data_IF_693392978369
#
_entry.id   IF_693392978369
#
_cell.length_a   1.000
_cell.length_b   1.000
_cell.length_c   1.000
_cell.angle_alpha   90.00
_cell.angle_beta   90.00
_cell.angle_gamma   90.00
#
_symmetry.space_group_name_H-M   'P 1'
#
loop_
_entity.id
_entity.type
_entity.pdbx_description
1 polymer ?
#
# COMPACT_ATOMS: atom_id res chain seq x y z
N UNK A 1 29.59 16.09 61.94
CA UNK A 1 29.65 15.99 60.43
C UNK A 1 28.47 15.34 59.76
N UNK A 2 27.05 16.44 59.36
CA UNK A 2 25.46 15.54 59.15
C UNK A 2 25.65 15.90 57.88
N UNK A 3 25.74 14.38 56.76
CA UNK A 3 25.57 14.02 55.65
C UNK A 3 24.65 14.81 55.71
N UNK A 4 23.85 16.11 54.38
CA UNK A 4 22.73 16.41 53.58
C UNK A 4 23.14 15.65 52.60
N UNK A 5 21.71 14.69 52.32
CA UNK A 5 21.75 14.14 50.62
C UNK A 5 20.72 15.42 49.98
N UNK A 6 21.28 15.57 49.01
CA UNK A 6 20.49 16.37 47.53
C UNK A 6 19.53 15.51 47.22
N UNK A 7 18.02 15.18 47.46
CA UNK A 7 16.95 14.98 46.74
C UNK A 7 16.97 15.55 45.60
N UNK A 8 17.20 15.14 44.00
CA UNK A 8 16.90 15.57 43.17
C UNK A 8 15.25 15.44 43.08
N UNK A 9 14.40 16.10 43.39
CA UNK A 9 12.83 16.16 43.30
C UNK A 9 12.58 15.94 41.60
N UNK A 10 12.28 15.06 41.17
CA UNK A 10 11.42 14.81 40.15
C UNK A 10 10.49 15.68 39.60
N UNK A 11 10.55 16.76 39.10
CA UNK A 11 9.24 17.56 38.47
C UNK A 11 8.39 16.98 38.07
N UNK A 12 6.73 17.71 37.88
CA UNK A 12 5.95 16.67 37.58
C UNK A 12 5.95 16.91 35.94
N UNK A 13 5.63 15.62 36.08
CA UNK A 13 5.11 15.06 34.28
C UNK A 13 4.27 15.86 33.90
N UNK A 14 4.27 16.70 32.60
CA UNK A 14 3.06 17.57 32.61
C UNK A 14 1.81 16.87 31.76
N UNK A 15 0.69 17.16 32.90
CA UNK A 15 -0.48 16.49 32.04
C UNK A 15 -0.81 17.24 30.97
N UNK A 16 -1.20 16.28 30.20
CA UNK A 16 -1.01 16.76 28.97
C UNK A 16 -2.58 18.20 28.35
N UNK A 17 -1.57 18.92 28.28
CA UNK A 17 -2.83 20.05 27.61
C UNK A 17 -3.67 20.12 26.66
N UNK A 18 -4.83 20.15 27.18
CA UNK A 18 -5.33 20.13 25.62
C UNK A 18 -5.70 20.94 24.57
N UNK A 19 -5.21 20.50 23.50
CA UNK A 19 -4.92 21.40 22.11
C UNK A 19 -6.02 22.19 21.68
N UNK A 20 -7.34 22.45 22.79
CA UNK A 20 -8.37 23.42 22.65
C UNK A 20 -7.66 24.90 22.98
N UNK A 21 -6.31 24.76 23.90
CA UNK A 21 -5.87 25.89 23.89
C UNK A 21 -5.16 26.38 22.68
N UNK A 22 -4.89 25.42 21.68
CA UNK A 22 -4.30 26.15 20.30
C UNK A 22 -5.01 27.48 19.81
N UNK A 23 -4.05 28.67 19.77
CA UNK A 23 -4.43 30.23 19.06
C UNK A 23 -3.95 30.28 17.55
N UNK A 24 -5.42 30.12 16.69
CA UNK A 24 -4.72 30.83 15.34
C UNK A 24 -4.76 32.28 14.72
N UNK A 25 -5.25 32.82 13.98
CA UNK A 25 -5.30 31.91 12.57
C UNK A 25 -4.45 31.40 12.13
N UNK A 26 -4.23 30.41 11.46
CA UNK A 26 -2.83 29.45 10.85
C UNK A 26 -3.56 29.55 9.10
N UNK A 27 -2.37 30.88 9.10
CA UNK A 27 -2.39 31.01 7.33
C UNK A 27 -1.79 29.49 6.28
N UNK A 28 -0.99 28.69 7.07
CA UNK A 28 -0.91 27.93 5.98
C UNK A 28 -0.61 26.62 6.55
N UNK A 29 -0.12 25.64 6.40
CA UNK A 29 -0.50 24.12 7.10
C UNK A 29 0.73 23.95 8.00
N UNK A 30 1.78 24.47 7.63
CA UNK A 30 3.06 24.42 8.48
C UNK A 30 3.15 24.98 9.42
N UNK A 31 2.37 26.29 9.42
CA UNK A 31 1.80 27.45 10.67
C UNK A 31 1.83 26.30 11.57
N UNK A 32 0.37 25.26 11.29
CA UNK A 32 0.07 24.41 12.55
C UNK A 32 1.62 23.49 12.75
N UNK A 33 2.13 22.76 12.01
CA UNK A 33 2.72 21.97 12.51
C UNK A 33 4.26 22.80 13.56
N UNK A 34 4.54 23.89 12.81
CA UNK A 34 5.35 24.81 13.65
C UNK A 34 4.75 25.16 15.61
N UNK A 35 3.61 24.73 15.06
CA UNK A 35 2.64 24.84 16.39
C UNK A 35 2.83 23.86 17.23
N UNK A 36 2.93 22.55 16.58
CA UNK A 36 2.49 21.26 16.93
C UNK A 36 4.07 21.04 17.67
N UNK A 37 5.03 21.86 17.46
CA UNK A 37 6.76 21.43 17.38
C UNK A 37 7.47 21.86 18.60
N UNK A 38 6.22 23.11 19.24
CA UNK A 38 6.58 23.79 20.24
C UNK A 38 6.18 22.72 21.66
N UNK A 39 5.61 21.50 21.51
CA UNK A 39 5.71 20.27 22.53
C UNK A 39 5.97 19.08 22.00
N UNK A 40 6.44 19.08 20.54
CA UNK A 40 5.85 17.27 19.72
C UNK A 40 7.36 17.29 19.05
N UNK A 41 8.34 18.00 19.55
CA UNK A 41 9.64 18.22 18.61
C UNK A 41 9.74 16.72 18.32
N UNK A 42 9.90 16.23 18.92
CA UNK A 42 10.75 14.71 19.11
C UNK A 42 9.78 13.72 18.30
N UNK A 43 8.35 13.82 18.06
CA UNK A 43 7.67 13.37 17.24
C UNK A 43 7.47 13.18 15.92
N UNK A 44 8.47 14.79 15.60
CA UNK A 44 8.65 14.82 14.07
C UNK A 44 9.93 14.19 13.60
N UNK A 45 10.77 14.27 14.79
CA UNK A 45 12.18 13.35 14.93
C UNK A 45 12.12 11.72 14.31
N UNK A 46 11.12 11.43 14.96
CA UNK A 46 10.44 10.06 14.85
C UNK A 46 10.25 9.57 13.80
N UNK A 47 9.00 10.03 13.24
CA UNK A 47 8.48 9.89 12.03
C UNK A 47 8.92 10.18 10.94
N UNK A 48 10.06 11.18 10.84
CA UNK A 48 10.78 11.76 9.72
C UNK A 48 12.42 10.02 9.45
N UNK A 49 12.40 9.72 10.48
CA UNK A 49 12.83 8.26 10.03
C UNK A 49 12.26 7.32 9.45
N UNK A 50 10.95 7.02 9.44
CA UNK A 50 10.28 5.76 9.22
C UNK A 50 9.97 5.70 7.42
N UNK A 51 9.47 4.98 6.51
CA UNK A 51 9.25 4.53 5.39
C UNK A 51 7.67 5.70 4.75
N UNK A 52 7.34 5.74 6.28
CA UNK A 52 5.86 7.01 5.80
C UNK A 52 6.21 8.29 5.31
N UNK A 53 7.77 8.93 6.00
CA UNK A 53 8.26 9.94 5.75
C UNK A 53 9.08 9.83 4.30
N UNK A 54 10.59 8.97 4.64
CA UNK A 54 11.08 8.74 3.64
C UNK A 54 10.49 8.66 2.04
N UNK A 55 9.15 7.32 2.68
CA UNK A 55 9.41 6.74 1.15
C UNK A 55 10.56 5.02 0.61
N UNK A 56 10.82 5.38 1.53
CA UNK A 56 12.08 4.02 1.50
C UNK A 56 13.01 3.90 2.60
N UNK A 57 13.57 2.83 3.17
CA UNK A 57 14.46 2.81 3.60
C UNK A 57 15.82 1.41 3.03
N UNK A 58 16.62 1.84 3.64
CA UNK A 58 17.54 0.05 3.83
C UNK A 58 16.82 -1.00 4.17
N UNK A 59 16.94 -1.67 2.93
CA UNK A 59 16.24 -3.21 3.39
C UNK A 59 17.35 -4.41 2.09
N UNK A 60 16.92 -5.35 2.25
CA UNK A 60 17.74 -6.20 1.05
C UNK A 60 16.15 -7.04 -0.14
N UNK A 61 16.76 -6.14 -1.18
CA UNK A 61 16.05 -6.47 -2.28
C UNK A 61 16.51 -7.08 -3.48
N UNK A 62 16.50 -8.18 -4.24
CA UNK A 62 16.98 -9.12 -4.75
C UNK A 62 18.42 -9.59 -4.51
N UNK A 63 18.55 -9.54 -3.15
CA UNK A 63 20.10 -9.95 -2.64
C UNK A 63 20.48 -9.42 -2.07
N UNK A 64 20.52 -7.86 -2.52
CA UNK A 64 21.38 -6.46 -2.12
C UNK A 64 20.85 -5.90 -1.26
N UNK A 65 21.45 -5.36 -0.57
CA UNK A 65 21.23 -4.38 0.41
C UNK A 65 20.92 -2.94 0.22
N UNK A 66 20.25 -2.37 0.16
CA UNK A 66 19.79 -1.13 -0.98
C UNK A 66 18.85 -0.21 -0.24
N UNK A 67 18.70 1.08 -0.47
CA UNK A 67 17.83 1.92 -0.27
C UNK A 67 16.78 1.82 -1.40
N UNK A 68 15.43 1.30 -1.18
CA UNK A 68 14.36 1.13 -1.63
C UNK A 68 12.61 1.07 -1.09
N UNK A 69 11.78 1.76 -1.74
CA UNK A 69 10.83 1.63 -1.20
C UNK A 69 9.59 2.51 -2.56
N UNK A 70 8.49 2.89 -1.83
CA UNK A 70 7.58 3.88 -2.97
C UNK A 70 8.12 4.95 -4.19
N UNK A 71 9.52 5.36 -3.04
CA UNK A 71 9.88 6.41 -4.24
C UNK A 71 10.82 6.15 -5.03
N UNK A 72 11.53 4.39 -4.73
CA UNK A 72 11.87 3.91 -6.13
C UNK A 72 11.12 2.48 -7.10
N UNK A 73 10.50 1.99 -6.18
CA UNK A 73 9.56 1.26 -7.06
C UNK A 73 8.67 1.45 -7.99
N UNK A 74 8.76 0.90 -9.02
CA UNK A 74 7.95 0.51 -10.00
C UNK A 74 6.35 0.00 -9.70
N UNK A 75 5.43 0.23 -10.10
CA UNK A 75 4.02 -0.49 -10.05
C UNK A 75 3.77 -0.44 -10.94
N UNK A 76 2.52 -1.23 -11.77
CA UNK A 76 1.81 -1.65 -12.74
C UNK A 76 0.31 -1.21 -12.45
N UNK A 77 0.27 -0.02 -11.70
CA UNK A 77 -0.71 1.49 -11.43
C UNK A 77 -0.57 2.62 -12.33
N UNK A 78 -0.08 3.81 -11.69
CA UNK A 78 0.44 4.84 -11.74
C UNK A 78 1.95 4.94 -12.07
N UNK A 79 2.22 3.84 -12.48
CA UNK A 79 3.80 3.17 -13.03
C UNK A 79 4.98 3.97 -12.02
N UNK A 80 5.37 5.61 -11.54
CA UNK A 80 6.26 5.72 -11.04
C UNK A 80 5.97 6.92 -10.25
N UNK A 81 7.27 7.41 -9.05
CA UNK A 81 6.62 8.50 -8.13
C UNK A 81 7.59 9.86 -9.19
N UNK A 82 8.53 9.60 -9.72
CA UNK A 82 9.35 10.60 -10.33
C UNK A 82 8.84 11.27 -11.47
N UNK A 83 8.65 12.11 -11.56
CA UNK A 83 7.36 12.71 -12.58
C UNK A 83 6.08 13.28 -11.91
N UNK A 84 5.57 12.29 -10.97
CA UNK A 84 4.38 12.55 -11.12
C UNK A 84 4.19 12.84 -9.65
N UNK A 85 5.43 13.65 -9.15
CA UNK A 85 5.30 13.74 -7.29
C UNK A 85 3.88 14.64 -7.33
N UNK A 86 2.99 15.56 -7.57
CA UNK A 86 2.07 16.42 -7.01
C UNK A 86 0.72 15.62 -6.86
N UNK A 87 1.05 14.24 -7.42
CA UNK A 87 -0.21 13.47 -7.66
C UNK A 87 0.06 12.31 -6.78
N UNK A 88 1.10 11.90 -6.22
CA UNK A 88 1.46 10.80 -5.82
C UNK A 88 1.75 11.40 -4.27
N UNK A 89 2.10 12.37 -4.04
CA UNK A 89 2.21 12.86 -2.59
C UNK A 89 1.14 13.64 -2.07
N UNK A 90 -0.09 13.18 -2.76
CA UNK A 90 -1.00 13.51 -2.07
C UNK A 90 -1.84 12.18 -0.72
N UNK A 91 -0.84 11.23 -0.97
CA UNK A 91 -0.60 10.44 0.12
C UNK A 91 0.51 10.30 0.61
N UNK A 92 1.64 11.77 0.95
CA UNK A 92 2.26 11.65 1.52
C UNK A 92 2.05 12.42 2.77
N UNK A 93 2.91 11.66 4.08
CA UNK A 93 2.26 12.65 5.56
C UNK A 93 3.38 13.85 5.97
N UNK A 94 3.62 14.78 4.33
CA UNK A 94 4.13 16.00 4.62
C UNK A 94 3.80 16.80 3.08
N UNK A 95 3.79 18.32 3.13
CA UNK A 95 3.70 19.17 2.74
C UNK A 95 4.66 19.96 1.35
N UNK A 96 3.97 19.74 0.78
CA UNK A 96 4.56 20.58 -0.74
C UNK A 96 5.83 19.86 -1.51
N UNK A 97 5.59 18.50 -1.31
CA UNK A 97 6.43 17.52 -1.65
C UNK A 97 6.19 17.40 -3.29
N UNK A 98 6.29 18.22 -4.57
CA UNK A 98 5.77 18.73 -5.57
C UNK A 98 7.32 18.40 -7.06
N UNK A 99 8.53 17.97 -6.20
CA UNK A 99 9.28 17.47 -7.38
C UNK A 99 10.74 16.85 -6.37
N UNK A 100 11.72 16.73 -7.29
CA UNK A 100 12.77 15.59 -6.26
C UNK A 100 14.03 17.26 -5.38
N UNK A 101 13.34 18.46 -5.69
CA UNK A 101 14.21 19.42 -4.60
C UNK A 101 13.12 19.29 -3.23
N UNK A 102 12.44 18.43 -3.08
CA UNK A 102 11.78 18.66 -1.43
C UNK A 102 12.61 18.08 -0.45
N UNK A 103 13.05 19.45 1.01
CA UNK A 103 13.49 18.80 1.64
C UNK A 103 13.20 17.95 2.81
N UNK A 104 13.41 16.47 2.78
CA UNK A 104 12.94 16.21 3.73
C UNK A 104 13.61 15.92 5.19
N UNK A 105 14.63 17.04 5.57
CA UNK A 105 15.24 17.23 6.82
C UNK A 105 14.07 18.73 7.42
N UNK A 106 13.38 19.01 6.53
CA UNK A 106 12.85 20.38 7.38
C UNK A 106 11.45 19.72 8.12
N UNK A 107 11.40 19.87 9.19
CA UNK A 107 10.06 19.38 10.29
C UNK A 107 8.94 20.13 10.33
N UNK A 108 9.10 21.15 9.77
CA UNK A 108 7.76 21.90 9.79
C UNK A 108 6.93 21.58 8.24
N UNK A 109 7.51 20.69 7.80
CA UNK A 109 7.09 19.61 6.59
C UNK A 109 6.17 18.80 6.55
N UNK A 110 6.04 18.63 8.22
CA UNK A 110 5.53 17.00 8.58
C UNK A 110 4.25 17.63 8.87
N UNK A 111 3.22 16.58 7.75
CA UNK A 111 1.76 16.84 8.20
C UNK A 111 0.85 15.81 9.41
N UNK A 112 1.01 16.66 10.11
CA UNK A 112 0.62 15.74 11.83
C UNK A 112 -0.80 15.78 11.64
N UNK A 113 -1.78 16.47 11.10
CA UNK A 113 -2.83 16.53 10.64
C UNK A 113 -3.83 14.98 10.32
N UNK A 114 -3.01 14.76 9.25
CA UNK A 114 -3.54 13.38 8.48
C UNK A 114 -3.90 12.59 8.97
N UNK A 115 -3.31 12.18 10.48
CA UNK A 115 -3.42 11.28 10.46
C UNK A 115 -3.98 11.32 12.36
N UNK A 116 -3.87 12.65 13.08
CA UNK A 116 -4.55 13.22 13.98
C UNK A 116 -5.88 13.35 14.13
N UNK A 117 -6.54 13.77 12.71
CA UNK A 117 -8.26 14.42 12.41
C UNK A 117 -8.68 13.94 13.22
N UNK A 118 -9.24 13.91 14.28
CA UNK A 118 -10.71 13.62 15.02
C UNK A 118 -11.94 14.35 14.61
N UNK A 119 -12.14 14.76 13.79
CA UNK A 119 -13.43 16.36 13.13
C UNK A 119 -13.58 15.15 11.88
N UNK A 120 -13.12 14.52 11.14
CA UNK A 120 -13.55 14.54 9.41
C UNK A 120 -13.25 15.24 8.60
N UNK A 121 -12.83 16.40 8.86
CA UNK A 121 -12.91 17.65 7.56
C UNK A 121 -11.40 17.98 7.42
N UNK A 122 -10.32 17.50 7.75
CA UNK A 122 -9.25 17.21 7.18
C UNK A 122 -8.93 16.90 5.66
N UNK A 123 -8.24 17.19 4.72
CA UNK A 123 -8.61 16.01 3.30
C UNK A 123 -7.72 17.15 3.06
N UNK A 124 -6.33 16.17 2.15
CA UNK A 124 -5.16 16.91 1.18
C UNK A 124 -6.05 16.60 -0.31
N UNK A 125 -5.47 18.15 -1.00
CA UNK A 125 -5.95 18.25 -2.64
C UNK A 125 -5.08 17.30 -3.35
N UNK A 126 -6.18 16.70 -4.33
CA UNK A 126 -5.47 15.86 -5.36
C UNK A 126 -4.08 16.13 -6.25
N UNK A 127 -4.35 16.86 -6.02
CA UNK A 127 -2.94 17.49 -6.96
C UNK A 127 -2.08 18.11 -6.61
N UNK A 128 -2.23 18.66 -4.97
CA UNK A 128 -1.42 19.79 -4.06
C UNK A 128 -0.32 18.63 -3.73
N UNK A 129 0.47 17.98 -4.37
CA UNK A 129 1.76 17.68 -3.36
C UNK A 129 2.00 17.79 -1.84
N UNK A 130 0.73 16.92 -1.33
CA UNK A 130 0.21 16.69 -0.18
C UNK A 130 -0.15 18.03 0.79
N UNK A 131 -0.32 19.31 -0.14
CA UNK A 131 -1.03 20.12 0.77
C UNK A 131 -2.63 20.07 0.79
N UNK A 132 -3.52 20.56 2.15
CA UNK A 132 -4.50 20.06 2.27
C UNK A 132 -5.35 21.30 1.14
N UNK A 133 -6.74 21.09 1.05
CA UNK A 133 -7.94 21.65 0.43
C UNK A 133 -8.10 22.97 0.70
N UNK A 134 -7.38 24.02 -0.02
CA UNK A 134 -7.85 25.43 -0.13
C UNK A 134 -6.38 26.37 0.10
N UNK A 135 -5.13 24.97 0.25
CA UNK A 135 -3.75 25.85 0.49
C UNK A 135 -2.97 25.66 -1.02
N UNK A 136 -3.41 25.47 -1.86
CA UNK A 136 -2.74 25.07 -3.19
C UNK A 136 -2.81 26.45 -4.35
N UNK A 137 -2.14 26.94 -4.94
CA UNK A 137 -1.93 27.47 -6.15
C UNK A 137 -2.95 27.42 -6.72
N UNK A 138 -3.26 26.34 -7.32
CA UNK A 138 -5.34 26.04 -7.49
C UNK A 138 -6.01 26.68 -6.66
N UNK A 139 -6.96 27.39 -6.81
CA UNK A 139 -8.62 27.31 -6.17
C UNK A 139 -9.01 25.92 -6.63
N UNK A 140 -8.45 24.89 -6.30
CA UNK A 140 -10.04 24.08 -6.08
C UNK A 140 -11.11 24.11 -5.40
N UNK A 141 -12.51 24.03 -5.69
CA UNK A 141 -13.61 25.04 -5.75
C UNK A 141 -14.11 24.33 -4.41
N UNK A 142 -13.48 23.66 -3.30
CA UNK A 142 -13.84 23.19 -2.47
C UNK A 142 -13.31 24.32 -1.21
N UNK A 143 -14.13 24.65 -0.24
CA UNK A 143 -13.98 25.12 1.22
C UNK A 143 -12.69 24.76 1.69
N UNK A 144 -11.69 26.07 2.21
CA UNK A 144 -10.49 25.60 2.73
C UNK A 144 -10.77 24.87 4.03
N UNK A 145 -9.56 23.80 4.51
CA UNK A 145 -9.71 23.71 5.79
C UNK A 145 -9.64 24.04 6.23
N UNK A 146 -9.90 24.09 7.59
CA UNK A 146 -10.48 24.91 8.70
C UNK A 146 -8.84 24.15 9.63
N UNK A 147 -7.79 24.92 9.30
CA UNK A 147 -6.55 24.42 9.82
C UNK A 147 -6.52 24.29 11.71
N UNK A 148 -7.21 25.71 12.15
CA UNK A 148 -7.28 25.33 13.46
C UNK A 148 -8.43 24.55 14.38
N UNK A 149 -9.92 24.83 13.62
CA UNK A 149 -10.59 23.93 14.24
C UNK A 149 -10.18 22.53 14.58
N UNK A 150 -9.24 21.72 12.96
CA UNK A 150 -8.48 20.28 12.89
C UNK A 150 -7.58 20.57 14.10
N UNK A 151 -6.40 21.28 14.15
CA UNK A 151 -5.41 21.20 15.20
C UNK A 151 -6.06 21.21 16.45
N UNK A 152 -7.14 21.78 16.76
CA UNK A 152 -7.71 22.01 18.49
C UNK A 152 -8.34 20.92 18.66
N UNK A 153 -8.94 20.15 17.20
CA UNK A 153 -9.27 18.37 17.94
C UNK A 153 -9.00 17.24 17.30
N UNK A 154 -7.35 17.71 17.35
CA UNK A 154 -6.17 16.08 16.84
C UNK A 154 -6.69 15.03 17.86
N UNK A 155 -6.32 14.07 17.57
CA UNK A 155 -6.49 12.84 18.67
C UNK A 155 -5.57 11.41 18.25
N UNK A 156 -6.62 10.63 18.99
CA UNK A 156 -6.26 8.76 18.42
C UNK A 156 -6.46 8.94 16.67
N UNK A 157 -5.26 8.38 15.78
CA UNK A 157 -5.23 7.78 14.90
C UNK A 157 -7.10 6.85 14.65
N UNK A 158 -7.78 7.23 13.52
CA UNK A 158 -8.60 5.98 13.45
C UNK A 158 -8.24 5.24 12.13
N UNK A 159 -9.22 4.38 11.90
CA UNK A 159 -9.60 3.60 10.55
C UNK A 159 -9.57 4.62 9.14
N UNK A 160 -10.55 5.93 9.89
CA UNK A 160 -10.47 6.82 8.56
C UNK A 160 -9.36 7.49 8.41
N UNK A 161 -8.78 8.05 9.45
CA UNK A 161 -7.37 8.55 8.79
C UNK A 161 -6.25 7.93 8.40
N UNK A 162 -5.85 6.66 8.22
CA UNK A 162 -5.53 5.52 7.76
C UNK A 162 -5.67 5.77 6.68
N UNK A 163 -7.28 5.50 6.27
CA UNK A 163 -7.75 5.03 5.30
C UNK A 163 -8.00 6.69 4.27
N UNK A 164 -7.37 7.62 4.46
CA UNK A 164 -6.89 9.18 3.92
C UNK A 164 -6.20 8.37 2.27
N UNK A 165 -5.16 7.74 2.64
CA UNK A 165 -4.23 7.02 2.03
C UNK A 165 -4.33 5.45 1.45
N UNK A 166 -5.41 4.64 2.61
CA UNK A 166 -4.86 3.08 2.43
C UNK A 166 -5.91 2.35 1.92
N UNK A 167 -7.11 3.34 2.18
CA UNK A 167 -8.35 2.55 1.15
C UNK A 167 -8.60 3.24 -0.05
N UNK A 168 -7.49 3.72 -0.84
CA UNK A 168 -7.03 4.08 -2.13
C UNK A 168 -6.12 4.44 -3.00
N UNK A 169 -6.07 4.38 -4.09
CA UNK A 169 -4.58 4.72 -4.80
C UNK A 169 -4.53 5.20 -5.80
N UNK A 170 -3.69 5.72 -7.10
CA UNK A 170 -4.26 6.20 -8.14
C UNK A 170 -5.37 7.12 -8.44
N UNK A 171 -6.04 7.49 -7.06
CA UNK A 171 -7.18 8.71 -7.38
C UNK A 171 -8.53 7.94 -7.43
N UNK A 172 -8.74 6.54 -6.60
CA UNK A 172 -10.27 6.01 -6.40
C UNK A 172 -9.43 4.78 -5.35
N UNK A 173 -10.65 4.23 -4.41
CA UNK A 173 -10.69 3.71 -3.10
C UNK A 173 -10.51 2.07 -3.82
N UNK A 174 -10.94 1.94 -5.57
CA UNK A 174 -10.69 0.63 -5.45
C UNK A 174 -9.50 -0.14 -6.28
N UNK A 175 -9.03 0.71 -6.81
CA UNK A 175 -7.77 0.77 -7.63
C UNK A 175 -6.46 -0.27 -6.97
N UNK A 176 -5.87 0.14 -6.19
CA UNK A 176 -4.58 -0.62 -5.78
C UNK A 176 -4.18 -2.07 -4.88
N UNK A 177 -5.32 -1.57 -3.67
CA UNK A 177 -5.07 -2.41 -2.77
C UNK A 177 -5.86 -3.67 -2.55
N UNK A 178 -7.21 -3.40 -2.85
CA UNK A 178 -8.24 -4.64 -3.40
C UNK A 178 -8.66 -5.36 -2.30
N UNK A 179 -8.02 -5.28 -1.28
CA UNK A 179 -8.48 -6.37 0.38
C UNK A 179 -9.41 -4.81 1.10
N UNK A 180 -8.54 -3.57 1.08
CA UNK A 180 -8.78 -2.34 1.76
C UNK A 180 -9.45 -1.55 0.87
N UNK A 181 -10.75 -0.90 0.95
CA UNK A 181 -11.78 0.10 0.52
C UNK A 181 -12.05 1.15 1.51
N UNK A 182 -12.67 2.03 0.87
CA UNK A 182 -13.58 2.86 1.78
C UNK A 182 -14.72 2.06 2.70
N UNK A 183 -15.11 0.73 2.44
CA UNK A 183 -16.52 0.16 3.28
C UNK A 183 -15.51 -0.07 4.99
N UNK A 184 -13.62 -0.38 4.86
CA UNK A 184 -13.32 0.03 5.70
C UNK A 184 -13.46 0.98 6.77
N UNK A 185 -13.79 1.90 6.50
CA UNK A 185 -13.87 3.31 7.36
C UNK A 185 -14.92 2.98 8.41
N UNK A 186 -16.26 2.12 8.66
CA UNK A 186 -16.91 1.61 8.85
C UNK A 186 -17.35 0.29 8.78
N UNK A 187 -16.51 -0.81 9.02
CA UNK A 187 -17.16 -2.15 8.35
C UNK A 187 -17.89 -3.15 9.16
N UNK A 188 -19.06 -3.53 8.44
CA UNK A 188 -19.48 -4.43 9.28
C UNK A 188 -19.19 -5.84 9.39
N UNK A 189 -19.22 -6.66 10.39
CA UNK A 189 -18.54 -7.81 10.85
C UNK A 189 -18.48 -8.96 9.66
N UNK A 190 -19.46 -9.03 8.24
CA UNK A 190 -19.28 -9.57 6.99
C UNK A 190 -18.00 -8.96 6.25
N UNK A 191 -17.41 -8.21 6.80
CA UNK A 191 -16.10 -7.29 5.67
C UNK A 191 -14.80 -7.04 6.67
N UNK A 192 -14.92 -7.17 7.93
CA UNK A 192 -13.86 -7.96 8.77
C UNK A 192 -14.21 -8.22 9.90
N UNK A 193 -14.41 -9.01 11.15
CA UNK A 193 -13.89 -9.61 12.15
C UNK A 193 -13.93 -8.38 13.32
N UNK A 194 -12.33 -8.63 12.91
CA UNK A 194 -11.79 -7.50 13.89
C UNK A 194 -12.08 -6.27 13.29
N UNK A 195 -12.25 -5.50 12.58
CA UNK A 195 -12.26 -3.73 12.30
C UNK A 195 -13.85 -3.53 12.32
N UNK A 196 -14.79 -4.33 12.33
CA UNK A 196 -16.11 -4.14 12.38
C UNK A 196 -16.38 -3.72 14.03
N UNK A 197 -17.63 -2.52 14.11
CA UNK A 197 -18.37 -2.31 15.14
C UNK A 197 -19.29 -3.71 16.15
N UNK A 198 -19.22 -3.74 15.27
CA UNK A 198 -19.94 -5.07 16.24
C UNK A 198 -19.31 -6.75 15.95
N UNK A 199 -17.54 -6.35 15.83
CA UNK A 199 -17.15 -7.24 16.16
C UNK A 199 -16.12 -6.65 17.42
N UNK A 200 -14.71 -6.73 16.61
CA UNK A 200 -13.78 -6.17 17.99
C UNK A 200 -13.48 -4.83 17.96
N UNK A 201 -14.07 -3.73 16.87
CA UNK A 201 -13.79 -2.42 16.64
C UNK A 201 -12.28 -2.06 16.73
N UNK A 202 -11.37 -2.78 16.06
CA UNK A 202 -10.06 -2.70 16.29
C UNK A 202 -9.47 -1.27 15.50
N UNK A 203 -8.62 -0.18 15.51
CA UNK A 203 -8.36 0.25 14.85
C UNK A 203 -7.23 0.11 14.26
N UNK A 204 -6.70 0.60 13.18
CA UNK A 204 -5.28 0.10 12.48
C UNK A 204 -3.87 -0.31 13.35
N UNK A 205 -3.75 0.67 14.37
CA UNK A 205 -3.10 0.77 15.43
C UNK A 205 -2.86 -0.99 15.98
N UNK A 206 -3.87 -1.44 16.33
CA UNK A 206 -4.09 -2.36 17.22
C UNK A 206 -3.50 -3.23 16.59
N UNK A 207 -3.33 -3.87 15.80
CA UNK A 207 -2.33 -5.00 15.04
C UNK A 207 -1.18 -4.54 14.55
N UNK A 208 -1.32 -3.02 13.85
CA UNK A 208 -0.13 -1.99 13.31
C UNK A 208 0.68 -1.48 14.47
N UNK A 209 0.48 -1.37 15.65
CA UNK A 209 1.49 -0.84 17.27
C UNK A 209 2.86 -0.20 16.80
N UNK A 210 2.75 0.99 16.40
CA UNK A 210 3.74 1.58 16.32
C UNK A 210 5.10 1.14 17.98
N UNK A 211 6.06 0.26 17.20
CA UNK A 211 7.55 0.29 18.37
C UNK A 211 7.73 0.90 19.07
N UNK A 212 7.41 2.15 19.60
CA UNK A 212 7.91 3.38 20.24
C UNK A 212 7.66 4.29 19.09
N UNK A 213 8.04 5.45 19.18
CA UNK A 213 8.67 6.19 18.32
C UNK A 213 7.99 7.02 16.80
N UNK A 214 6.46 6.90 16.61
CA UNK A 214 5.46 6.95 15.52
C UNK A 214 6.32 5.89 14.34
N UNK A 215 6.72 4.81 14.63
CA UNK A 215 6.92 3.60 13.94
C UNK A 215 6.08 2.34 13.57
N UNK A 216 5.28 2.70 12.50
CA UNK A 216 4.02 2.01 12.45
C UNK A 216 4.90 0.51 11.80
N UNK A 217 4.16 -0.39 12.74
CA UNK A 217 4.75 -1.76 12.10
C UNK A 217 3.63 -2.43 10.99
N UNK A 218 4.03 -3.50 10.38
CA UNK A 218 3.32 -3.82 9.29
C UNK A 218 4.08 -3.95 7.88
N UNK A 219 5.18 -4.28 7.20
CA UNK A 219 5.18 -3.81 6.28
C UNK A 219 4.97 -4.10 4.73
N UNK A 220 4.73 -3.43 3.72
CA UNK A 220 3.63 -3.88 3.20
C UNK A 220 4.64 -3.84 1.71
N UNK A 221 4.20 -5.21 1.49
CA UNK A 221 4.80 -5.89 0.08
C UNK A 221 5.02 -4.89 -1.29
N UNK A 222 6.26 -4.65 -2.11
CA UNK A 222 6.48 -4.16 -2.56
C UNK A 222 7.39 -2.63 -1.87
N UNK A 223 6.99 -2.07 -1.06
CA UNK A 223 8.17 -1.33 -0.58
C UNK A 223 8.91 -1.35 0.28
N UNK A 224 8.71 -2.64 1.08
CA UNK A 224 9.44 -3.69 1.80
C UNK A 224 9.46 -5.10 1.24
N UNK A 225 10.64 -5.58 1.02
CA UNK A 225 10.61 -6.68 0.46
C UNK A 225 11.69 -7.61 0.56
N UNK A 226 11.75 -7.20 1.78
CA UNK A 226 13.22 -8.46 2.66
C UNK A 226 12.40 -9.26 4.21
N UNK A 227 10.52 -9.42 4.21
CA UNK A 227 10.04 -9.96 5.31
C UNK A 227 10.19 -9.53 6.13
N UNK A 228 10.62 -7.85 6.21
CA UNK A 228 11.05 -7.84 7.77
C UNK A 228 9.85 -6.79 8.43
N UNK A 229 9.56 -6.86 10.19
CA UNK A 229 8.70 -6.39 10.45
C UNK A 229 7.29 -6.36 10.34
N UNK A 230 7.08 -7.46 10.19
CA UNK A 230 5.68 -7.97 9.50
C UNK A 230 4.49 -7.87 10.66
N UNK A 231 3.51 -8.02 11.13
CA UNK A 231 2.53 -8.26 11.89
C UNK A 231 1.40 -9.11 10.89
N UNK A 232 1.17 -10.61 12.14
CA UNK A 232 0.42 -12.08 11.95
C UNK A 232 -0.69 -11.83 12.71
N UNK A 233 -0.66 -13.38 12.57
CA UNK A 233 -2.18 -13.67 13.17
C UNK A 233 -1.68 -14.33 14.68
N UNK A 234 -0.61 -14.70 15.06
CA UNK A 234 -0.44 -15.34 15.97
C UNK A 234 0.42 -14.86 17.46
N UNK A 235 0.21 -13.39 17.04
CA UNK A 235 0.66 -12.23 18.02
C UNK A 235 -0.93 -12.52 18.95
N UNK A 236 -2.01 -12.97 18.75
CA UNK A 236 -3.27 -12.69 19.49
C UNK A 236 -3.76 -14.14 19.48
N UNK A 237 -3.70 -15.00 18.50
CA UNK A 237 -3.90 -16.09 18.38
C UNK A 237 -2.80 -17.29 18.84
N UNK A 238 -3.32 -18.68 19.55
CA UNK A 238 -2.43 -19.47 19.41
C UNK A 238 -2.03 -19.86 18.13
N UNK A 239 -0.91 -20.82 17.61
CA UNK A 239 -0.65 -21.16 16.64
C UNK A 239 -1.49 -22.20 16.30
N UNK A 240 -1.92 -23.23 17.19
CA UNK A 240 -2.87 -24.25 16.94
C UNK A 240 -4.32 -23.96 17.40
N UNK A 241 -5.32 -23.05 16.84
CA UNK A 241 -6.09 -22.52 17.50
C UNK A 241 -7.45 -23.52 17.38
N UNK A 242 -7.52 -24.54 16.42
CA UNK A 242 -8.62 -25.06 16.13
C UNK A 242 -8.89 -26.95 17.15
N UNK A 243 -9.89 -26.64 17.20
CA UNK A 243 -9.98 -27.78 17.99
C UNK A 243 -9.83 -29.11 17.22
N UNK A 244 -10.11 -29.45 16.17
CA UNK A 244 -9.78 -30.63 14.73
C UNK A 244 -8.29 -30.34 14.49
N UNK A 245 -7.50 -31.32 15.05
CA UNK A 245 -6.10 -31.05 14.97
C UNK A 245 -5.31 -31.12 13.68
N UNK A 246 -6.32 -31.81 12.58
CA UNK A 246 -5.86 -31.67 11.27
C UNK A 246 -5.71 -30.39 10.64
N UNK A 247 -6.47 -28.99 11.33
CA UNK A 247 -6.68 -28.09 10.75
C UNK A 247 -4.91 -27.36 11.35
N UNK A 248 -5.01 -27.66 12.58
CA UNK A 248 -3.31 -27.04 12.97
C UNK A 248 -2.62 -27.36 12.32
N UNK A 249 -1.99 -28.93 11.93
CA UNK A 249 -1.21 -29.47 10.59
C UNK A 249 -0.99 -28.80 9.93
N UNK A 250 -2.41 -28.26 9.13
CA UNK A 250 -2.34 -27.40 7.90
C UNK A 250 -1.58 -25.92 8.08
N UNK A 251 -1.70 -25.25 9.35
CA UNK A 251 -0.77 -24.61 9.68
C UNK A 251 0.81 -24.22 8.92
N UNK A 252 1.24 -25.89 9.70
CA UNK A 252 2.81 -26.03 8.64
C UNK A 252 2.87 -25.58 7.75
N UNK A 253 1.87 -25.67 6.27
CA UNK A 253 2.14 -25.19 5.17
C UNK A 253 1.25 -23.93 4.29
N UNK A 254 -0.07 -24.08 5.16
CA UNK A 254 -0.68 -22.95 4.74
C UNK A 254 -1.23 -21.81 5.89
N UNK A 255 -1.00 -20.55 4.95
CA UNK A 255 -1.64 -18.85 6.14
C UNK A 255 -2.42 -19.28 7.06
N UNK A 256 -2.69 -18.51 7.59
CA UNK A 256 -3.99 -18.11 8.51
C UNK A 256 -5.08 -17.97 7.38
N UNK A 257 -4.54 -16.21 6.60
CA UNK A 257 -5.02 -15.60 5.97
C UNK A 257 -5.56 -16.53 4.53
N UNK A 258 -4.98 -17.50 4.17
CA UNK A 258 -5.48 -18.42 3.03
C UNK A 258 -7.20 -19.00 3.36
N UNK A 259 -7.11 -19.53 4.41
CA UNK A 259 -8.57 -20.10 4.72
C UNK A 259 -9.35 -18.58 5.13
N UNK A 260 -8.77 -17.64 5.79
CA UNK A 260 -9.73 -16.86 6.80
C UNK A 260 -10.27 -15.72 5.77
N UNK A 261 -9.60 -15.86 4.91
CA UNK A 261 -9.75 -14.63 3.64
C UNK A 261 -10.26 -15.36 2.71
N UNK A 262 -11.39 -15.76 2.69
CA UNK A 262 -11.85 -16.36 0.97
C UNK A 262 -11.83 -16.12 -0.40
N UNK A 263 -12.81 -14.65 -0.02
CA UNK A 263 -12.10 -13.93 -1.45
C UNK A 263 -12.04 -12.34 -0.27
N UNK A 264 -11.54 -11.12 -1.59
CA UNK A 264 -11.16 -9.79 -1.40
C UNK A 264 -12.47 -8.85 -2.38
N UNK A 265 -12.19 -7.80 -1.71
CA UNK A 265 -13.19 -6.69 -3.14
C UNK A 265 -14.79 -7.25 -2.81
N UNK A 266 -15.30 -7.82 -1.18
CA UNK A 266 -16.55 -7.97 -1.32
C UNK A 266 -17.39 -7.04 -1.13
N UNK A 267 -17.02 -5.42 -1.16
CA UNK A 267 -18.21 -4.88 -1.02
C UNK A 267 -18.29 -3.68 -2.47
N UNK A 268 -16.86 -3.52 -2.57
CA UNK A 268 -16.71 -2.41 -3.67
C UNK A 268 -15.74 -3.64 -4.85
N UNK A 269 -16.16 -3.69 -6.38
CA UNK A 269 -15.13 -4.03 -7.10
C UNK A 269 -14.18 -3.21 -6.82
N UNK A 270 -12.80 -4.39 -7.15
CA UNK A 270 -11.44 -3.85 -7.53
C UNK A 270 -11.05 -3.92 -8.70
N UNK A 271 -9.58 -3.66 -9.27
CA UNK A 271 -9.00 -3.26 -10.84
C UNK A 271 -8.34 -4.51 -10.87
N UNK A 272 -8.44 -5.55 -11.63
CA UNK A 272 -8.00 -6.85 -11.58
C UNK A 272 -6.71 -6.52 -12.96
N UNK A 273 -7.35 -5.60 -13.93
CA UNK A 273 -6.65 -5.26 -15.12
C UNK A 273 -6.06 -3.57 -15.38
N UNK A 274 -5.01 -3.39 -16.23
CA UNK A 274 -5.05 -2.25 -16.37
C UNK A 274 -4.69 -2.23 -18.09
N UNK A 275 -5.72 -2.04 -18.68
CA UNK A 275 -4.31 -1.39 -20.18
C UNK A 275 -4.27 -0.38 -20.25
N UNK A 276 -2.58 0.15 -20.32
CA UNK A 276 -2.28 1.42 -20.46
C UNK A 276 -1.91 1.96 -22.16
N UNK A 277 -2.35 0.81 -22.89
CA UNK A 277 -2.64 1.29 -24.43
C UNK A 277 -3.82 2.23 -24.61
N UNK A 278 -3.71 3.24 -24.48
CA UNK A 278 -5.07 3.67 -24.65
C UNK A 278 -5.33 4.05 -26.25
N UNK A 279 -4.71 5.23 -26.91
CA UNK A 279 -4.94 5.36 -28.38
C UNK A 279 -4.59 5.16 -29.39
N UNK A 280 -3.58 3.80 -29.34
CA UNK A 280 -2.73 2.64 -30.14
C UNK A 280 -3.50 1.75 -30.02
N UNK A 281 -4.47 1.45 -28.86
CA UNK A 281 -5.06 -0.31 -29.13
C UNK A 281 -6.84 0.43 -29.66
N UNK A 282 -7.15 -0.70 -29.89
CA UNK A 282 -8.41 -1.09 -30.48
C UNK A 282 -9.46 -1.11 -29.40
N UNK A 283 -9.70 0.24 -28.68
CA UNK A 283 -10.94 0.03 -27.52
C UNK A 283 -12.18 0.56 -28.36
N UNK A 284 -13.33 0.40 -28.49
CA UNK A 284 -14.22 0.64 -29.28
C UNK A 284 -14.98 1.44 -28.59
N UNK A 285 -14.96 1.66 -27.71
CA UNK A 285 -15.88 2.54 -26.79
C UNK A 285 -14.61 3.34 -25.34
N UNK A 286 -15.17 4.67 -25.07
CA UNK A 286 -14.34 5.68 -24.55
C UNK A 286 -15.67 6.11 -23.38
N UNK A 287 -15.21 5.91 -21.96
CA UNK A 287 -15.94 6.52 -21.06
C UNK A 287 -15.24 7.88 -20.85
N UNK A 288 -15.88 9.04 -20.62
CA UNK A 288 -15.56 10.28 -20.39
C UNK A 288 -15.09 10.39 -18.45
N UNK A 289 -15.84 9.56 -17.94
CA UNK A 289 -15.99 9.31 -16.39
C UNK A 289 -14.41 8.42 -15.97
N UNK A 290 -13.34 9.95 -15.96
CA UNK A 290 -12.27 9.45 -15.24
C UNK A 290 -12.05 8.17 -14.11
N UNK A 291 -13.10 8.16 -13.02
CA UNK A 291 -13.04 7.70 -11.42
C UNK A 291 -14.53 7.24 -11.41
N UNK A 292 -14.61 5.88 -11.99
CA UNK A 292 -15.77 5.08 -11.55
C UNK A 292 -15.97 4.00 -11.71
N UNK A 293 -17.00 3.19 -12.42
CA UNK A 293 -17.55 2.15 -12.62
C UNK A 293 -16.73 1.44 -14.16
N UNK A 294 -16.56 2.60 -14.52
CA UNK A 294 -15.86 2.57 -16.21
C UNK A 294 -14.96 1.90 -16.42
N UNK A 295 -14.85 0.75 -17.61
CA UNK A 295 -14.11 -0.04 -18.23
C UNK A 295 -13.22 0.68 -19.51
N UNK A 296 -13.22 1.99 -19.52
CA UNK A 296 -11.94 2.15 -20.29
C UNK A 296 -12.34 3.85 -20.72
N UNK A 297 -10.99 4.56 -20.23
CA UNK A 297 -11.34 5.65 -19.90
C UNK A 297 -10.10 6.63 -21.20
N UNK A 298 -10.57 7.56 -21.79
CA UNK A 298 -10.04 8.12 -23.18
C UNK A 298 -8.60 8.35 -22.66
N UNK A 299 -7.64 8.29 -22.74
CA UNK A 299 -5.93 8.73 -22.18
C UNK A 299 -5.79 8.32 -21.12
N UNK A 300 -6.38 7.77 -20.23
CA UNK A 300 -5.92 6.76 -19.17
C UNK A 300 -5.85 5.25 -19.44
N UNK A 301 -6.67 4.44 -19.93
CA UNK A 301 -6.27 2.90 -20.30
C UNK A 301 -7.82 2.41 -20.49
N UNK A 302 -7.97 1.12 -20.52
CA UNK A 302 -8.60 0.45 -20.18
C UNK A 302 -8.89 -0.96 -19.19
N UNK A 303 -9.83 -0.62 -18.07
CA UNK A 303 -10.13 -1.59 -17.10
C UNK A 303 -10.86 -2.88 -17.03
N UNK A 304 -10.35 -3.84 -16.24
CA UNK A 304 -10.88 -5.19 -16.31
C UNK A 304 -11.26 -4.81 -14.36
N UNK A 305 -12.66 -4.61 -13.64
CA UNK A 305 -13.31 -4.59 -12.50
C UNK A 305 -13.93 -6.09 -12.14
N UNK A 306 -13.54 -6.74 -10.67
CA UNK A 306 -14.09 -7.67 -10.24
C UNK A 306 -14.12 -7.57 -8.75
N UNK A 307 -15.49 -8.25 -8.16
CA UNK A 307 -16.16 -8.12 -7.14
C UNK A 307 -15.89 -9.67 -6.30
N UNK A 308 -16.21 -9.78 -5.04
CA UNK A 308 -15.73 -10.99 -4.12
C UNK A 308 -14.58 -12.29 -5.58
N UNK A 309 -13.17 -11.47 -5.54
CA UNK A 309 -12.14 -12.00 -5.77
C UNK A 309 -11.92 -12.94 -5.21
N UNK A 310 -11.27 -14.38 -5.63
CA UNK A 310 -10.41 -15.41 -5.03
C UNK A 310 -9.18 -14.81 -5.85
N UNK A 311 -8.35 -15.22 -4.40
CA UNK A 311 -7.13 -14.93 -4.05
C UNK A 311 -6.66 -15.72 -4.82
N UNK A 312 -5.32 -15.68 -5.83
CA UNK A 312 -4.48 -16.23 -6.16
C UNK A 312 -3.55 -16.55 -5.05
N UNK A 313 -3.10 -18.24 -4.85
CA UNK A 313 -2.39 -18.90 -4.18
C UNK A 313 -0.97 -19.09 -4.43
N UNK A 314 -0.22 -18.37 -3.38
CA UNK A 314 1.47 -18.70 -3.81
C UNK A 314 2.46 -18.93 -2.46
N UNK A 315 3.08 -19.16 -2.60
CA UNK A 315 4.40 -20.21 -1.64
C UNK A 315 4.88 -18.34 -1.43
N UNK A 316 5.40 -18.08 0.26
CA UNK A 316 5.64 -17.19 0.13
C UNK A 316 6.28 -17.21 2.00
N UNK A 317 7.44 -17.12 1.46
CA UNK A 317 8.69 -17.05 3.09
C UNK A 317 8.60 -15.95 3.63
N UNK A 318 7.82 -14.78 3.21
CA UNK A 318 8.07 -13.25 3.56
C UNK A 318 9.08 -12.24 2.69
N UNK A 319 9.76 -12.79 1.72
CA UNK A 319 10.26 -12.07 1.23
C UNK A 319 9.76 -12.44 -0.57
N UNK A 320 10.17 -11.20 -1.24
CA UNK A 320 10.07 -11.13 -2.69
C UNK A 320 10.79 -10.76 -3.96
N UNK A 321 11.06 -10.98 -5.15
CA UNK A 321 11.50 -10.28 -5.86
C UNK A 321 10.64 -9.29 -6.58
N UNK A 322 11.54 -7.91 -6.82
CA UNK A 322 11.14 -6.79 -7.30
C UNK A 322 11.39 -6.27 -8.72
N UNK A 323 10.71 -6.15 -9.64
CA UNK A 323 11.58 -5.15 -10.63
C UNK A 323 12.42 -3.92 -10.20
N UNK A 324 13.56 -4.01 -10.95
CA UNK A 324 14.22 -2.53 -10.68
C UNK A 324 14.15 -1.68 -12.01
N UNK A 325 14.23 -0.65 -11.87
CA UNK A 325 13.95 0.06 -12.89
C UNK A 325 15.25 0.07 -13.84
N UNK A 326 15.00 0.11 -15.16
CA UNK A 326 16.09 -0.14 -15.69
C UNK A 326 16.94 -1.60 -16.50
N UNK A 327 16.12 -2.48 -15.21
CA UNK A 327 16.07 -3.99 -15.96
C UNK A 327 15.71 -4.37 -17.00
N UNK A 328 16.72 -5.10 -17.75
CA UNK A 328 15.89 -5.56 -18.99
C UNK A 328 15.07 -6.42 -19.21
N UNK A 329 13.82 -6.46 -19.41
CA UNK A 329 12.67 -7.11 -19.81
C UNK A 329 12.79 -8.13 -20.94
N UNK A 330 11.98 -9.55 -21.28
CA UNK A 330 11.46 -10.14 -22.32
C UNK A 330 10.25 -9.62 -22.60
N UNK A 331 10.03 -8.48 -23.42
CA UNK A 331 8.71 -7.81 -23.80
C UNK A 331 7.76 -8.88 -24.54
N UNK A 332 8.04 -10.21 -24.84
CA UNK A 332 7.22 -11.19 -25.61
C UNK A 332 6.57 -12.27 -24.52
N UNK A 333 7.28 -11.92 -23.05
CA UNK A 333 6.41 -12.77 -21.47
C UNK A 333 6.07 -11.63 -20.64
N UNK A 334 5.42 -12.36 -20.03
CA UNK A 334 5.04 -11.45 -18.63
C UNK A 334 5.75 -10.83 -17.74
N UNK A 335 5.86 -9.80 -17.71
CA UNK A 335 7.04 -9.22 -16.81
C UNK A 335 6.17 -9.33 -15.65
N UNK A 336 7.24 -9.82 -14.30
CA UNK A 336 7.05 -9.68 -13.08
C UNK A 336 7.24 -8.21 -12.46
N UNK A 337 6.46 -7.71 -11.90
CA UNK A 337 6.91 -6.25 -11.25
C UNK A 337 7.30 -6.86 -9.56
N UNK A 338 6.40 -8.05 -9.25
CA UNK A 338 7.47 -8.97 -8.26
C UNK A 338 6.50 -10.01 -8.11
N UNK A 339 7.61 -11.00 -7.02
CA UNK A 339 7.08 -12.25 -7.23
C UNK A 339 7.23 -12.79 -5.65
N UNK A 340 6.82 -13.28 -4.74
CA UNK A 340 6.33 -13.82 -3.66
C UNK A 340 7.21 -14.85 -4.02
N UNK A 341 8.43 -14.63 -3.16
CA UNK A 341 9.64 -15.96 -2.83
C UNK A 341 9.17 -16.88 -1.80
N UNK A 342 9.41 -18.24 -2.04
CA UNK A 342 9.02 -19.66 -1.67
C UNK A 342 9.07 -20.90 -2.47
N UNK A 343 8.53 -22.16 -2.25
CA UNK A 343 8.63 -23.01 -2.47
C UNK A 343 8.09 -24.00 -1.56
N UNK A 344 7.53 -25.36 -2.23
CA UNK A 344 7.05 -26.46 -0.95
C UNK A 344 7.83 -26.85 -0.48
N UNK A 345 9.71 -26.85 -0.99
CA UNK A 345 10.66 -27.38 -0.52
C UNK A 345 11.32 -26.06 0.37
N UNK A 346 10.86 -24.94 0.80
CA UNK A 346 10.56 -24.08 1.64
C UNK A 346 10.47 -23.76 2.89
N UNK A 347 11.14 -24.40 3.98
CA UNK A 347 10.58 -24.73 5.38
C UNK A 347 10.10 -23.32 6.12
N UNK A 348 10.14 -22.46 5.39
CA UNK A 348 9.86 -21.02 6.15
C UNK A 348 8.81 -20.30 5.36
N UNK A 349 8.43 -21.41 3.99
CA UNK A 349 7.62 -20.72 3.24
C UNK A 349 6.02 -21.58 3.71
N UNK A 350 5.00 -20.68 3.53
CA UNK A 350 3.72 -20.97 3.63
C UNK A 350 2.56 -20.81 2.14
N UNK A 351 2.23 -21.02 1.81
CA UNK A 351 0.74 -21.00 1.15
C UNK A 351 0.38 -19.60 1.36
N UNK A 352 0.50 -18.87 0.98
CA UNK A 352 -0.18 -17.28 0.98
C UNK A 352 -1.27 -16.61 -0.09
N UNK A 353 -2.76 -16.08 0.49
CA UNK A 353 -3.42 -15.28 -0.50
C UNK A 353 -3.00 -14.44 -1.04
N UNK A 354 -3.03 -14.20 -2.22
CA UNK A 354 -2.45 -12.78 -3.18
C UNK A 354 -3.81 -11.95 -3.80
N UNK A 355 -3.57 -10.47 -3.87
CA UNK A 355 -4.10 -9.96 -5.25
C UNK A 355 -3.03 -9.84 -6.14
N UNK A 356 -3.30 -10.93 -7.52
CA UNK A 356 -2.99 -10.51 -8.70
C UNK A 356 -3.41 -9.39 -9.44
N UNK A 357 -2.73 -8.77 -10.10
CA UNK A 357 -3.22 -7.35 -10.70
C UNK A 357 -2.38 -7.29 -12.28
N UNK A 358 -2.87 -7.64 -13.20
CA UNK A 358 -2.57 -7.63 -14.71
C UNK A 358 -2.24 -5.92 -15.31
N UNK A 359 -1.42 -5.94 -16.11
CA UNK A 359 -1.43 -4.63 -16.65
C UNK A 359 -0.89 -4.84 -18.06
N UNK A 360 -1.24 -4.28 -18.79
CA UNK A 360 -0.47 -3.61 -19.92
C UNK A 360 0.50 -2.18 -20.11
N UNK A 361 1.75 -2.44 -20.26
CA UNK A 361 2.63 -1.14 -20.00
C UNK A 361 3.23 -0.89 -21.21
N UNK A 362 3.71 1.06 -21.05
CA UNK A 362 4.92 1.23 -21.63
C UNK A 362 6.31 0.41 -21.96
N UNK A 363 7.14 0.40 -22.33
CA UNK A 363 8.87 -0.18 -22.74
C UNK A 363 9.27 0.15 -23.91
N UNK A 364 10.24 0.88 -23.32
CA UNK A 364 11.59 1.05 -24.70
C UNK A 364 12.22 -0.61 -25.56
N UNK A 365 11.80 -0.19 -26.78
CA UNK A 365 11.74 -1.35 -27.76
C UNK A 365 13.12 -1.52 -28.38
N UNK A 366 14.23 -0.76 -28.03
CA UNK A 366 15.60 -0.36 -28.46
C UNK A 366 16.26 -1.18 -27.11
N UNK A 367 16.04 -0.53 -25.61
CA UNK A 367 16.60 -0.78 -24.25
C UNK A 367 16.01 -1.98 -24.14
N UNK A 368 15.09 -2.67 -24.05
CA UNK A 368 14.28 -3.12 -23.59
C UNK A 368 13.62 -2.98 -22.48
N UNK A 369 13.50 -1.77 -21.63
CA UNK A 369 13.23 -1.84 -20.00
C UNK A 369 11.98 -1.20 -20.02
N UNK A 370 10.99 -1.38 -19.14
CA UNK A 370 9.59 -0.52 -18.85
C UNK A 370 10.31 0.91 -18.70
N UNK A 371 9.22 1.52 -19.28
CA UNK A 371 9.15 3.10 -19.30
C UNK A 371 8.87 3.79 -17.81
N UNK A 372 9.02 4.96 -16.87
CA UNK A 372 8.60 5.92 -16.03
C UNK A 372 8.27 7.19 -16.84
N UNK A 373 7.04 7.48 -17.72
CA UNK A 373 6.11 7.97 -17.99
C UNK A 373 6.33 9.12 -16.99
N UNK A 374 6.30 10.39 -17.33
CA UNK A 374 5.67 11.72 -17.16
C UNK A 374 4.03 11.78 -17.63
N UNK A 375 2.63 11.21 -16.23
CA UNK A 375 1.84 10.82 -16.78
C UNK A 375 1.08 12.64 -16.29
N UNK A 376 1.02 12.92 -15.05
CA UNK A 376 0.37 13.50 -13.78
C UNK A 376 0.71 14.72 -13.51
N UNK A 377 2.05 15.16 -14.13
CA UNK A 377 2.13 16.46 -13.71
C UNK A 377 1.68 17.75 -13.98
N UNK A 378 2.44 19.06 -13.55
CA UNK A 378 1.49 20.25 -14.20
C UNK A 378 2.29 21.08 -15.22
N UNK A 379 3.16 20.20 -16.03
CA UNK A 379 4.39 20.98 -17.31
C UNK A 379 3.08 20.41 -18.37
N UNK A 380 3.48 21.11 -19.55
CA UNK A 380 2.83 21.16 -20.54
C UNK A 380 2.97 19.61 -21.39
N UNK A 381 3.55 18.97 -20.94
CA UNK A 381 4.65 17.26 -21.53
C UNK A 381 3.47 16.18 -20.46
N UNK A 382 2.98 16.53 -19.76
CA UNK A 382 1.98 15.41 -19.04
C UNK A 382 1.35 14.98 -19.90
N UNK A 383 1.34 13.01 -19.92
CA UNK A 383 0.73 12.47 -20.44
C UNK A 383 -0.76 12.36 -20.42
N UNK A 384 -1.72 12.98 -18.99
CA UNK A 384 -2.96 13.10 -19.26
C UNK A 384 -3.54 14.64 -19.98
N UNK A 385 -2.60 14.95 -20.62
CA UNK A 385 -2.71 16.82 -21.24
C UNK A 385 -2.52 16.49 -22.95
N UNK A 386 -1.70 15.40 -23.44
CA UNK A 386 -1.29 15.92 -24.42
C UNK A 386 -1.34 14.63 -25.42
N UNK A 387 -1.54 13.27 -24.10
CA UNK A 387 -1.68 11.96 -25.14
C UNK A 387 -0.92 11.68 -25.99
N UNK A 388 0.47 12.14 -25.62
CA UNK A 388 1.88 12.22 -26.44
C UNK A 388 2.47 11.17 -25.54
N UNK A 389 2.71 9.66 -25.89
CA UNK A 389 3.46 8.75 -24.98
C UNK A 389 5.05 9.02 -25.37
N UNK A 390 5.53 9.70 -26.34
CA UNK A 390 6.88 9.94 -26.71
C UNK A 390 7.04 11.00 -25.83
N UNK A 391 6.69 12.26 -25.96
CA UNK A 391 6.86 13.21 -24.84
C UNK A 391 6.88 12.72 -23.56
N UNK A 392 5.79 12.47 -23.21
CA UNK A 392 5.40 11.51 -21.76
C UNK A 392 6.71 10.60 -21.61
N UNK A 393 7.06 10.07 -22.06
CA UNK A 393 8.68 8.89 -22.08
C UNK A 393 10.01 9.95 -22.02
N UNK A 394 10.14 10.60 -22.76
CA UNK A 394 11.03 11.06 -22.99
C UNK A 394 11.48 12.25 -21.88
N UNK A 395 10.24 12.67 -21.56
CA UNK A 395 10.14 13.96 -19.71
C UNK A 395 10.26 12.90 -18.51
N UNK A 396 9.67 11.60 -18.47
CA UNK A 396 9.46 11.00 -17.15
C UNK A 396 10.93 10.04 -17.10
N UNK A 397 11.45 9.35 -18.22
CA UNK A 397 12.74 8.80 -18.30
C UNK A 397 13.81 9.76 -17.79
N UNK A 398 13.67 10.99 -18.15
CA UNK A 398 15.41 11.64 -17.12
C UNK A 398 14.82 12.29 -16.27
N UNK A 399 14.03 12.21 -15.85
CA UNK A 399 13.42 12.38 -13.84
C UNK A 399 14.08 11.37 -13.54
N UNK A 400 14.04 9.67 -14.54
CA UNK A 400 14.18 8.90 -13.55
C UNK A 400 15.38 8.33 -13.44
N UNK A 401 16.58 9.20 -14.51
CA UNK A 401 17.98 9.09 -14.78
C UNK A 401 18.21 8.00 -15.56
N UNK A 402 16.94 7.48 -16.78
CA UNK A 402 17.08 6.39 -17.43
C UNK A 402 17.16 7.14 -19.01
N UNK A 403 17.93 6.43 -19.51
CA UNK A 403 17.95 6.79 -21.21
C UNK A 403 16.29 6.54 -21.85
N UNK A 404 16.25 6.97 -23.06
CA UNK A 404 15.60 6.44 -23.35
C UNK A 404 15.19 6.67 -25.27
N UNK A 405 14.92 5.66 -25.87
CA UNK A 405 15.66 5.28 -27.16
C UNK A 405 14.63 6.31 -28.36
N UNK A 406 13.35 7.03 -27.91
CA UNK A 406 12.45 7.60 -28.84
C UNK A 406 11.58 6.32 -29.65
N UNK A 407 11.52 5.39 -29.22
CA UNK A 407 10.89 3.81 -29.72
C UNK A 407 10.07 3.59 -28.33
N UNK A 408 9.08 3.04 -28.44
CA UNK A 408 7.89 2.44 -27.20
C UNK A 408 7.27 1.55 -27.72
N UNK A 409 6.75 0.65 -26.65
CA UNK A 409 5.89 -0.38 -27.31
C UNK A 409 5.43 -0.68 -25.88
N UNK A 410 4.34 -1.45 -26.14
CA UNK A 410 3.31 -2.40 -24.78
C UNK A 410 3.84 -3.68 -24.59
N UNK A 411 3.93 -3.97 -23.37
CA UNK A 411 4.06 -5.49 -22.76
C UNK A 411 2.83 -5.72 -21.80
N UNK A 412 2.91 -6.82 -21.11
CA UNK A 412 2.28 -7.62 -20.91
C UNK A 412 3.03 -7.93 -19.04
N UNK A 413 2.34 -7.42 -17.61
CA UNK A 413 3.61 -7.12 -16.62
C UNK A 413 2.04 -7.67 -15.54
N UNK A 414 2.49 -8.69 -14.71
CA UNK A 414 1.72 -8.78 -13.17
C UNK A 414 2.43 -7.85 -12.31
N UNK A 415 1.66 -7.97 -11.10
CA UNK A 415 2.11 -7.55 -9.52
C UNK A 415 0.75 -8.40 -8.77
N UNK A 416 1.88 -8.74 -7.28
CA UNK A 416 1.01 -9.32 -6.64
C UNK A 416 0.69 -7.91 -5.43
N UNK A 417 -0.11 -8.92 -4.47
CA UNK A 417 0.20 -8.00 -3.23
C UNK A 417 -0.67 -8.59 -2.38
N UNK A 418 -0.49 -8.61 -0.85
CA UNK A 418 -1.14 -9.94 0.00
C UNK A 418 -2.67 -9.64 0.39
N UNK A 419 -3.00 -10.22 0.29
CA UNK A 419 -4.15 -10.08 1.12
C UNK A 419 -4.25 -10.45 3.10
N UNK A 420 -4.17 -9.33 3.89
CA UNK A 420 -4.23 -9.43 5.06
C UNK A 420 -5.22 -8.93 5.63
N UNK A 421 -6.30 -8.11 5.14
CA UNK A 421 -7.83 -7.80 5.57
C UNK A 421 -8.76 -8.43 5.11
N UNK A 422 -10.03 -8.53 5.91
CA UNK A 422 -11.02 -8.67 5.58
C UNK A 422 -11.47 -10.10 5.89
N UNK A 423 -10.83 -10.64 6.97
CA UNK A 423 -11.30 -11.95 8.18
C UNK A 423 -12.71 -12.05 8.03
N UNK A 424 -12.82 -12.91 7.39
CA UNK A 424 -14.44 -13.57 7.51
C UNK A 424 -14.90 -14.28 8.79
N UNK A 425 -16.29 -14.31 9.02
CA UNK A 425 -16.48 -15.42 10.62
C UNK A 425 -16.06 -16.71 10.44
N UNK A 426 -15.85 -17.39 11.37
CA UNK A 426 -15.56 -18.95 11.57
C UNK A 426 -16.48 -19.75 10.69
N UNK A 427 -17.48 -19.79 10.11
CA UNK A 427 -18.09 -20.23 9.35
C UNK A 427 -18.23 -20.45 8.30
N UNK A 428 -17.64 -18.93 7.70
CA UNK A 428 -17.49 -18.59 6.37
C UNK A 428 -16.00 -19.05 5.79
N UNK A 429 -15.08 -19.52 6.87
CA UNK A 429 -13.48 -20.08 6.77
C UNK A 429 -13.76 -20.87 5.45
N UNK A 430 -12.63 -20.90 4.35
CA UNK A 430 -12.53 -22.11 4.22
C UNK A 430 -12.87 -23.56 4.63
N UNK A 431 -13.36 -24.31 3.96
CA UNK A 431 -12.95 -25.72 4.40
C UNK A 431 -12.19 -26.97 4.01
N UNK A 432 -12.89 -28.19 4.08
CA UNK A 432 -11.66 -28.93 3.12
C UNK A 432 -11.93 -29.21 1.90
N UNK A 433 -13.14 -29.11 1.54
CA UNK A 433 -13.58 -29.12 0.08
C UNK A 433 -13.21 -28.09 -1.12
N UNK A 434 -13.31 -27.01 -0.01
CA UNK A 434 -12.99 -25.47 -1.04
C UNK A 434 -11.59 -26.00 -1.37
N UNK A 435 -10.62 -26.35 -1.16
CA UNK A 435 -9.32 -26.61 -1.70
C UNK A 435 -9.21 -28.22 -1.92
N UNK A 436 -9.88 -29.06 -1.79
CA UNK A 436 -9.27 -30.53 -2.11
C UNK A 436 -11.09 -31.34 -3.00
N UNK A 437 -11.80 -30.64 -3.43
CA UNK A 437 -13.28 -30.98 -3.81
C UNK A 437 -12.74 -30.98 -5.18
N UNK A 438 -13.75 -31.32 -5.84
CA UNK A 438 -13.72 -31.45 -7.59
C UNK A 438 -13.11 -30.12 -8.37
N UNK A 439 -13.94 -28.68 -7.75
CA UNK A 439 -13.67 -27.25 -7.64
C UNK A 439 -12.66 -26.93 -7.13
N UNK A 440 -11.73 -27.37 -6.46
CA UNK A 440 -10.84 -26.83 -5.52
C UNK A 440 -10.18 -25.87 -5.98
N UNK A 441 -9.91 -24.53 -4.94
CA UNK A 441 -9.25 -23.32 -5.25
C UNK A 441 -7.87 -23.45 -5.09
N UNK A 442 -7.18 -24.40 -5.01
CA UNK A 442 -5.38 -24.99 -5.24
C UNK A 442 -5.03 -25.25 -6.69
N UNK A 443 -4.50 -25.05 -7.58
CA UNK A 443 -3.66 -25.03 -8.63
C UNK A 443 -2.25 -26.25 -7.57
N UNK A 444 -2.91 -27.35 -7.19
CA UNK A 444 -1.56 -28.03 -6.98
C UNK A 444 0.00 -28.24 -7.50
N UNK A 445 -0.25 -28.25 -9.04
CA UNK A 445 0.54 -28.32 -9.96
C UNK A 445 1.28 -27.03 -9.93
N UNK A 446 1.23 -25.84 -9.88
CA UNK A 446 1.60 -24.97 -9.13
C UNK A 446 2.74 -24.52 -8.52
N UNK A 447 1.86 -25.00 -7.39
CA UNK A 447 2.35 -25.21 -6.07
C UNK A 447 3.31 -26.38 -5.70
N UNK A 448 3.60 -26.80 -6.75
CA UNK A 448 4.84 -27.75 -6.49
C UNK A 448 4.36 -29.74 -6.14
N UNK A 449 3.02 -29.17 -6.12
CA UNK A 449 2.62 -31.03 -5.37
C UNK A 449 2.44 -31.95 -6.57
N UNK A 450 2.33 -33.06 -6.76
CA UNK A 450 1.87 -34.46 -7.72
C UNK A 450 0.37 -34.78 -7.46
N UNK A 451 -0.47 -33.60 -8.03
CA UNK A 451 -1.61 -33.53 -7.61
C UNK A 451 -2.23 -33.16 -6.11
N UNK A 452 -3.38 -33.45 -5.87
CA UNK A 452 -4.33 -33.06 -4.51
C UNK A 452 -3.48 -33.92 -3.51
N UNK A 453 -3.05 -33.05 -2.37
CA UNK A 453 -2.59 -34.20 -1.46
C UNK A 453 -3.49 -35.07 -0.04
N UNK A 454 -4.42 -34.59 -0.50
CA UNK A 454 -5.41 -35.71 0.44
C UNK A 454 -5.70 -36.75 -0.02
N UNK A 455 -5.83 -37.23 -1.75
CA UNK A 455 -5.73 -38.27 -2.81
C UNK A 455 -4.97 -38.65 -2.65
N UNK A 456 -3.72 -38.45 -2.88
CA UNK A 456 -2.34 -39.12 -2.76
C UNK A 456 -1.35 -39.06 -1.73
N UNK A 457 -1.44 -40.25 -0.76
CA UNK A 457 -0.74 -40.57 0.30
C UNK A 457 0.49 -39.89 0.47
N UNK A 458 1.69 -39.58 1.19
CA UNK A 458 2.72 -38.92 1.31
C UNK A 458 3.10 -37.89 0.48
N UNK A 459 2.09 -36.73 -0.32
CA UNK A 459 2.24 -36.28 -0.85
C UNK A 459 2.23 -34.26 -0.19
N UNK A 460 1.44 -34.94 1.41
CA UNK A 460 1.29 -33.56 2.16
C UNK A 460 2.99 -33.19 2.47
N UNK A 461 2.89 -31.75 2.67
CA UNK A 461 4.62 -31.19 3.06
C UNK A 461 3.92 -31.33 4.76
N UNK A 462 5.02 -31.93 4.98
CA UNK A 462 5.26 -32.03 6.60
C UNK A 462 6.21 -31.35 6.79
N UNK A 463 6.79 -30.62 8.06
CA UNK A 463 8.33 -30.21 8.74
C UNK A 463 8.98 -31.61 9.18
N UNK A 464 8.72 -32.48 9.55
CA UNK A 464 9.54 -34.15 9.09
C UNK A 464 10.31 -33.99 7.61
N UNK A 465 9.31 -33.95 6.41
CA UNK A 465 10.39 -34.54 5.35
C UNK A 465 11.40 -33.73 4.74
N UNK A 466 12.45 -32.99 5.39
CA UNK A 466 13.49 -31.81 5.72
C UNK A 466 14.36 -32.18 6.60
N UNK A 467 13.69 -33.54 7.62
CA UNK A 467 15.39 -34.27 8.26
C UNK A 467 15.44 -35.27 7.12
#
# INVERSE_FOLDING_TARGET
MAFVGLMCLAGPTLAGQSHKTIKGPFTTPESVTKKCLECHAQAAVDIMKTQHWNWQEMQVVNGKNQLYGKKKAMTNFAITVDGNWPRCTGCHIGYGWADASFNFQDKTKVDCLICHDTTGTYSKAKMGAGMPRGFTETKERAAAVDLLFVAQNVGKPSKKTCGNCHFGGCGDARVQHGDLDTSFAGPSIEIDVHMAADGQDFDCQKCHYPKEEHNIKGHYMMPSSDGTYQSGCVECHKSAPHKLKILNSHYEAVACQTCHIPTFSRQNATKTHWDWCTTECKVTEWSSEKYGTSQAVKGIGAFTWNKNVIPTYEWYNGKETVYLRGNKIDPDKVTLINQPEGSIKDRQAKIFPFREHGAKQIYDTQYNYLITPYISGKGELAFWKTYDWDSASKKGMAFSGLAYSGKYGFTETRMFWRINHGVVKVEQALDCLSCHGSNGRMDWDSLGYKGDPWRIKGLSRSKHDFQ
#
